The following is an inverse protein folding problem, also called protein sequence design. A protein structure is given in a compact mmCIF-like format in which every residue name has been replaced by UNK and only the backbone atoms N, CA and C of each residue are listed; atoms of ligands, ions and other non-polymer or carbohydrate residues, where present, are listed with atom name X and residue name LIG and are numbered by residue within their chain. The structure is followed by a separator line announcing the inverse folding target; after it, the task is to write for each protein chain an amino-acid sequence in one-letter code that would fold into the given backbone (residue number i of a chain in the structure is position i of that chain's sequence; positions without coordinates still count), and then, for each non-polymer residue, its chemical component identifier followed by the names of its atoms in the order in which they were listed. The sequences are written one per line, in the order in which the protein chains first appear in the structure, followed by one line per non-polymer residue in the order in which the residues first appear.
data_IF_422063369971
#
_entry.id   IF_422063369971
#
_cell.length_a   1.000
_cell.length_b   1.000
_cell.length_c   1.000
_cell.angle_alpha   90.00
_cell.angle_beta   90.00
_cell.angle_gamma   90.00
#
_symmetry.space_group_name_H-M   'P 1'
#
loop_
_entity.id
_entity.type
_entity.pdbx_description
1 polymer ?
#
# COMPACT_ATOMS: atom_id res chain seq x y z
N UNK A 1 -19.57 9.79 -20.34
CA UNK A 1 -18.91 10.40 -19.37
C UNK A 1 -18.20 9.39 -18.10
N UNK A 2 -17.11 8.70 -18.38
CA UNK A 2 -16.50 7.99 -17.91
C UNK A 2 -15.36 8.84 -16.83
N UNK A 3 -14.66 7.80 -15.79
CA UNK A 3 -13.95 8.63 -14.83
C UNK A 3 -12.51 8.58 -15.33
N UNK A 4 -11.91 8.80 -16.40
CA UNK A 4 -10.86 8.29 -16.64
C UNK A 4 -9.84 9.70 -16.92
N UNK A 5 -10.62 10.73 -16.37
CA UNK A 5 -9.73 12.07 -16.69
C UNK A 5 -9.37 13.06 -15.82
N UNK A 6 -8.90 12.26 -14.35
CA UNK A 6 -8.87 13.20 -12.96
C UNK A 6 -7.62 13.35 -13.06
N UNK A 7 -6.36 12.47 -13.43
CA UNK A 7 -5.49 12.99 -13.30
C UNK A 7 -4.34 13.26 -14.42
N UNK A 8 -4.33 14.97 -14.66
CA UNK A 8 -3.80 15.63 -15.23
C UNK A 8 -2.42 15.59 -15.55
N UNK A 9 -1.33 15.31 -16.18
CA UNK A 9 -0.32 15.30 -16.44
C UNK A 9 0.50 16.30 -16.75
N UNK A 10 1.48 17.07 -15.96
CA UNK A 10 2.16 17.78 -15.02
C UNK A 10 3.52 17.44 -15.50
N UNK A 11 3.94 17.01 -16.31
CA UNK A 11 5.43 17.10 -16.86
C UNK A 11 6.53 16.78 -16.13
N UNK A 12 6.76 15.46 -15.72
CA UNK A 12 8.23 15.24 -15.41
C UNK A 12 8.48 14.36 -17.08
N UNK A 13 9.54 14.81 -17.81
CA UNK A 13 10.28 14.07 -18.98
C UNK A 13 10.59 13.04 -18.97
N UNK A 14 10.28 11.75 -18.59
CA UNK A 14 10.77 10.60 -19.26
C UNK A 14 10.06 10.10 -20.29
N UNK A 15 11.17 10.01 -20.71
CA UNK A 15 11.11 9.18 -22.61
C UNK A 15 10.45 7.83 -22.75
N UNK A 16 9.63 7.63 -23.14
CA UNK A 16 9.09 6.28 -23.20
C UNK A 16 10.00 5.47 -24.01
N UNK A 17 10.53 4.34 -23.73
CA UNK A 17 11.50 3.91 -24.62
C UNK A 17 10.16 2.02 -24.68
N UNK A 18 10.14 1.77 -25.81
CA UNK A 18 9.51 0.38 -25.97
C UNK A 18 10.30 -0.64 -25.42
N UNK A 19 10.14 -1.55 -24.71
CA UNK A 19 10.63 -3.03 -24.50
C UNK A 19 9.95 -3.64 -23.85
N UNK A 20 9.06 -4.61 -24.04
CA UNK A 20 8.51 -5.80 -23.86
C UNK A 20 9.63 -6.67 -23.08
N UNK A 21 9.40 -7.31 -21.64
CA UNK A 21 10.32 -7.59 -21.18
C UNK A 21 11.04 -7.27 -20.17
N UNK A 22 10.95 -7.66 -18.57
CA UNK A 22 12.35 -7.01 -17.30
C UNK A 22 11.73 -5.56 -16.84
N UNK A 23 10.34 -4.89 -16.44
CA UNK A 23 10.36 -4.05 -15.82
C UNK A 23 9.36 -4.85 -14.59
N UNK A 24 9.82 -5.97 -13.80
CA UNK A 24 9.08 -6.52 -12.92
C UNK A 24 9.92 -7.36 -11.68
N UNK A 25 11.13 -6.69 -11.00
CA UNK A 25 11.47 -7.64 -9.76
C UNK A 25 12.44 -6.85 -9.01
N UNK A 26 12.81 -5.44 -9.34
CA UNK A 26 14.02 -5.46 -8.83
C UNK A 26 13.71 -3.70 -7.63
N UNK A 27 12.39 -3.96 -7.50
CA UNK A 27 12.09 -3.12 -6.71
C UNK A 27 11.68 -3.46 -5.20
N UNK A 28 11.57 -5.00 -5.24
CA UNK A 28 11.43 -5.62 -3.70
C UNK A 28 12.87 -5.35 -2.48
N UNK A 29 13.69 -5.11 -3.31
CA UNK A 29 15.07 -5.14 -2.20
C UNK A 29 15.27 -3.66 -1.98
N UNK A 30 14.83 -2.86 -1.94
CA UNK A 30 14.89 -1.37 -1.84
C UNK A 30 13.94 -0.72 -0.87
N UNK A 31 12.49 -1.35 -0.61
CA UNK A 31 11.73 -1.14 0.74
C UNK A 31 12.21 -1.61 1.84
N UNK A 32 12.56 -0.99 2.76
CA UNK A 32 12.99 -1.08 4.18
C UNK A 32 11.99 -1.39 4.91
N UNK A 33 10.53 -1.51 4.88
CA UNK A 33 9.51 -1.02 5.47
C UNK A 33 9.31 -0.40 6.67
N UNK A 34 10.47 1.31 6.42
CA UNK A 34 10.73 1.95 7.54
C UNK A 34 9.79 3.06 7.40
N UNK A 35 8.90 3.60 6.59
CA UNK A 35 8.42 4.80 6.81
C UNK A 35 6.95 4.51 5.55
N UNK A 36 6.10 5.55 5.83
CA UNK A 36 4.70 5.51 5.20
C UNK A 36 4.65 5.73 3.95
N UNK A 37 5.85 6.60 3.37
CA UNK A 37 6.12 6.45 1.63
C UNK A 37 6.04 4.72 1.53
N UNK A 38 7.08 4.08 1.87
CA UNK A 38 7.07 3.00 2.00
C UNK A 38 6.14 1.83 1.99
N UNK A 39 5.07 2.28 2.81
CA UNK A 39 3.87 1.46 3.10
C UNK A 39 3.11 1.82 1.82
N UNK A 40 3.06 3.39 1.36
CA UNK A 40 1.97 3.78 0.29
C UNK A 40 2.40 3.10 -0.80
N UNK A 41 3.95 2.61 -1.12
CA UNK A 41 4.36 1.72 -2.32
C UNK A 41 4.06 0.26 -2.41
N UNK A 42 4.28 -0.10 -0.76
CA UNK A 42 3.60 -1.69 -0.37
C UNK A 42 2.35 -1.90 -1.28
N UNK A 43 1.45 -0.96 -0.68
CA UNK A 43 0.00 -0.92 -0.86
C UNK A 43 -0.28 -0.92 -2.51
N UNK A 44 0.47 -0.36 -2.89
CA UNK A 44 0.41 -0.42 -4.48
C UNK A 44 1.02 -1.29 -5.56
N UNK A 45 1.67 -1.67 -4.68
CA UNK A 45 2.55 -3.55 -5.54
C UNK A 45 1.40 -4.56 -5.20
N UNK A 46 0.63 -4.46 -3.53
CA UNK A 46 -0.45 -5.24 -3.17
C UNK A 46 -1.69 -5.17 -4.16
N UNK A 47 -2.17 -4.01 -4.40
CA UNK A 47 -3.36 -3.90 -5.18
C UNK A 47 -2.95 -4.62 -6.85
N UNK A 48 -1.82 -4.28 -7.06
CA UNK A 48 -1.56 -4.91 -8.60
C UNK A 48 -1.26 -6.52 -8.69
N UNK A 49 -1.15 -6.93 -7.23
CA UNK A 49 -0.73 -8.46 -7.21
C UNK A 49 -1.95 -9.38 -7.47
N UNK A 50 -3.39 -9.33 -7.24
CA UNK A 50 -4.15 -9.68 -6.61
C UNK A 50 -4.85 -10.37 -7.96
N UNK A 51 -4.00 -10.99 -8.72
CA UNK A 51 -3.86 -12.26 -10.25
C UNK A 51 -2.89 -12.77 -9.64
N UNK A 52 -1.97 -12.35 -8.77
CA UNK A 52 -0.24 -13.11 -9.23
C UNK A 52 0.24 -13.83 -7.47
N UNK A 53 1.27 -14.37 -7.91
CA UNK A 53 1.41 -15.26 -6.14
C UNK A 53 1.99 -14.66 -5.41
N UNK A 54 1.35 -14.59 -3.84
CA UNK A 54 1.80 -13.96 -2.71
C UNK A 54 3.22 -13.88 -2.79
N UNK A 55 4.36 -14.46 -3.24
CA UNK A 55 5.69 -14.48 -3.02
C UNK A 55 6.45 -13.35 -3.28
N UNK A 56 5.89 -12.52 -3.67
CA UNK A 56 6.59 -11.07 -4.03
C UNK A 56 5.53 -9.82 -3.07
N UNK A 57 4.97 -10.20 -2.00
CA UNK A 57 4.33 -9.32 -1.25
C UNK A 57 5.17 -8.92 0.09
N UNK A 58 5.59 -7.63 -0.02
CA UNK A 58 6.19 -7.64 1.55
C UNK A 58 5.09 -7.43 2.90
N UNK A 59 3.70 -6.79 2.11
CA UNK A 59 2.90 -6.49 3.22
C UNK A 59 1.49 -7.13 2.48
N UNK A 60 0.60 -7.56 3.45
CA UNK A 60 -0.50 -7.72 2.82
C UNK A 60 -2.16 -7.47 3.47
N UNK A 61 -2.98 -7.12 3.44
CA UNK A 61 -4.28 -6.75 3.64
C UNK A 61 -4.92 -8.02 4.42
N UNK A 62 -5.21 -8.12 5.45
CA UNK A 62 -5.82 -9.41 6.25
C UNK A 62 -7.21 -9.22 6.60
N UNK A 63 -7.51 -7.76 6.85
CA UNK A 63 -8.95 -7.64 7.41
C UNK A 63 -8.75 -5.83 7.78
N UNK A 64 -10.09 -5.27 7.28
CA UNK A 64 -10.04 -3.80 7.33
C UNK A 64 -11.38 -4.02 8.48
N UNK A 65 -11.73 -2.69 9.09
CA UNK A 65 -12.94 -2.68 9.87
C UNK A 65 -12.55 -1.18 10.14
N UNK A 66 -13.33 -0.39 9.14
CA UNK A 66 -13.27 0.80 9.06
C UNK A 66 -13.17 2.30 10.12
N UNK A 67 -12.05 2.91 10.12
CA UNK A 67 -12.34 3.48 11.07
C UNK A 67 -11.91 2.94 12.65
N UNK A 68 -11.48 2.34 12.63
CA UNK A 68 -11.12 1.31 13.78
C UNK A 68 -9.67 0.70 14.08
N UNK A 69 -9.54 -0.31 12.88
CA UNK A 69 -8.33 -1.49 12.95
C UNK A 69 -7.95 -1.66 11.80
N UNK A 70 -7.46 -1.88 11.07
CA UNK A 70 -6.41 -2.17 10.16
C UNK A 70 -5.28 -3.61 10.37
N UNK A 71 -5.97 -4.87 10.02
CA UNK A 71 -4.69 -6.12 10.18
C UNK A 71 -4.11 -6.50 8.95
N UNK A 72 -3.29 -6.32 9.11
CA UNK A 72 -1.91 -7.04 7.69
C UNK A 72 -1.06 -7.72 8.29
N UNK A 73 -0.88 -8.57 7.21
CA UNK A 73 0.49 -9.29 7.48
C UNK A 73 1.51 -9.18 6.71
N UNK A 74 2.66 -8.90 7.75
CA UNK A 74 4.09 -8.41 7.52
C UNK A 74 4.73 -9.60 7.04
N UNK A 75 5.31 -9.94 5.67
CA UNK A 75 5.97 -10.85 5.35
C UNK A 75 7.43 -10.99 5.19
N UNK A 76 8.02 -9.85 6.26
CA UNK A 76 9.36 -9.88 6.30
C UNK A 76 9.16 -10.56 7.56
N UNK A 77 8.27 -10.26 8.43
CA UNK A 77 9.00 -10.50 9.90
C UNK A 77 7.66 -11.89 10.15
N UNK A 78 7.27 -12.35 9.12
CA UNK A 78 6.29 -13.64 8.96
C UNK A 78 5.38 -13.24 10.59
N UNK A 79 4.82 -12.09 10.33
CA UNK A 79 3.70 -11.30 11.41
C UNK A 79 2.30 -10.61 11.34
N UNK A 80 1.15 -10.96 11.88
CA UNK A 80 0.62 -9.83 12.30
C UNK A 80 0.31 -8.90 12.89
N UNK A 81 0.17 -7.78 11.52
CA UNK A 81 0.74 -6.16 12.51
C UNK A 81 -1.00 -5.50 12.33
N UNK A 82 -1.81 -5.17 14.03
CA UNK A 82 -2.33 -4.53 14.26
C UNK A 82 -2.05 -2.61 13.95
N UNK A 83 -2.73 -1.94 13.11
CA UNK A 83 -2.92 -0.91 12.90
C UNK A 83 -4.24 -0.24 13.68
N UNK A 84 -4.22 0.54 14.43
CA UNK A 84 -4.87 0.86 15.42
C UNK A 84 -5.41 2.47 14.91
N UNK A 85 -6.98 2.35 14.32
CA UNK A 85 -7.47 4.40 14.24
C UNK A 85 -8.10 4.71 15.08
N UNK A 86 -7.34 5.72 15.62
CA UNK A 86 -8.01 6.35 16.71
C UNK A 86 -7.73 8.12 16.72
N UNK A 87 -9.59 8.71 16.45
CA UNK A 87 -9.51 10.00 16.03
C UNK A 87 -8.63 10.76 14.86
N UNK A 88 -8.91 9.18 13.13
CA UNK A 88 -8.68 9.48 12.29
C UNK A 88 -6.53 9.18 11.71
N UNK A 89 -6.23 9.27 13.44
CA UNK A 89 -4.71 9.00 13.41
C UNK A 89 -4.48 7.73 13.30
N UNK A 90 -4.08 6.97 12.14
CA UNK A 90 -3.20 5.47 12.78
C UNK A 90 -2.26 5.29 13.81
N UNK A 91 -1.80 4.17 14.14
CA UNK A 91 -0.86 4.07 15.06
C UNK A 91 -0.86 2.40 15.27
N UNK A 92 0.27 2.08 14.40
CA UNK A 92 1.04 0.79 14.08
C UNK A 92 1.72 0.00 15.55
N UNK A 93 1.02 -1.12 16.21
CA UNK A 93 0.99 -1.81 17.47
C UNK A 93 2.60 -2.22 17.20
N UNK A 94 2.69 -3.10 16.41
CA UNK A 94 4.20 -3.49 16.02
C UNK A 94 4.91 -2.32 16.35
N UNK A 95 5.38 -1.22 15.56
CA UNK A 95 6.36 -0.33 15.59
C UNK A 95 6.13 0.93 16.61
N UNK A 96 5.24 0.77 17.53
CA UNK A 96 4.84 1.41 18.36
C UNK A 96 4.80 3.22 17.59
N UNK A 97 4.67 3.11 16.40
CA UNK A 97 4.70 4.47 15.70
C UNK A 97 3.76 5.03 14.47
N UNK A 98 3.34 5.65 14.44
CA UNK A 98 2.40 6.95 13.49
C UNK A 98 3.29 6.96 12.01
N UNK A 99 4.43 6.62 11.92
CA UNK A 99 5.66 6.71 11.21
C UNK A 99 6.23 5.37 10.50
N UNK A 100 5.10 4.66 10.23
CA UNK A 100 6.18 3.63 9.70
C UNK A 100 5.33 3.03 8.84
N UNK A 101 6.07 1.81 7.26
CA UNK A 101 5.23 1.52 6.34
C UNK A 101 3.80 0.79 6.25
N UNK A 102 3.51 0.00 7.59
CA UNK A 102 1.92 -0.20 8.25
C UNK A 102 1.52 0.77 7.87
N UNK A 103 1.68 1.84 9.09
CA UNK A 103 0.51 2.71 8.62
C UNK A 103 0.40 3.14 7.14
N UNK A 104 1.41 3.46 6.64
CA UNK A 104 1.29 4.09 4.94
C UNK A 104 0.03 3.14 4.42
N UNK A 105 0.57 1.77 4.42
CA UNK A 105 -0.32 0.81 3.69
C UNK A 105 -1.62 0.98 4.64
N UNK A 106 -1.92 1.06 5.44
CA UNK A 106 -3.50 1.38 6.88
C UNK A 106 -4.30 2.36 5.89
N UNK A 107 -3.40 3.50 5.73
CA UNK A 107 -3.68 4.69 5.22
C UNK A 107 -4.64 4.32 3.91
N UNK A 108 -3.69 4.17 3.26
CA UNK A 108 -4.81 3.56 1.33
C UNK A 108 -5.15 2.59 1.52
N UNK A 109 -5.41 1.52 2.60
CA UNK A 109 -6.70 0.79 2.81
C UNK A 109 -7.61 1.16 3.14
N UNK A 110 -7.69 1.93 4.00
CA UNK A 110 -8.87 3.29 4.43
C UNK A 110 -9.29 3.78 3.69
N UNK A 111 -8.99 3.90 3.03
CA UNK A 111 -9.09 5.13 1.40
C UNK A 111 -9.86 4.03 0.27
N UNK A 112 -9.17 3.42 0.31
CA UNK A 112 -9.43 2.60 -0.59
C UNK A 112 -11.29 2.14 -0.53
N UNK A 113 -11.20 1.53 1.15
CA UNK A 113 -13.02 0.96 1.48
C UNK A 113 -13.91 2.18 1.58
N UNK A 114 -13.24 3.07 1.87
CA UNK A 114 -14.04 4.35 1.69
C UNK A 114 -14.82 5.14 0.39
N UNK A 115 -13.66 5.08 -0.50
CA UNK A 115 -14.05 5.07 -2.21
C UNK A 115 -14.96 3.59 -2.42
N UNK A 116 -15.00 2.92 -2.24
CA UNK A 116 -15.77 1.60 -2.71
C UNK A 116 -17.32 1.79 -1.83
N UNK A 117 -17.52 2.37 -0.89
CA UNK A 117 -18.85 2.34 0.04
C UNK A 117 -19.24 3.66 -0.45
N UNK A 118 -18.74 4.91 -1.45
CA UNK A 118 -19.79 5.62 -1.75
C UNK A 118 -20.49 5.49 -3.07
N UNK A 119 -20.88 3.94 -3.66
CA UNK A 119 -21.62 3.75 -4.81
C UNK A 119 -22.82 3.25 -4.39
#
# INVERSE_FOLDING_TARGET
MTPEDMFGCGKAHLQCGDNHSKVGYSLMMMIRNNDVDEGVTAFSIWLNSRDKSPSALLISLEKLVPDRLVLLHDHVVQKDVSVEVSGGVPFCMECNSNDCAHVGFAICAEQMHKHSALK
#
